data_IF_478090727347
#
_entry.id   IF_478090727347
#
_cell.length_a   1.000
_cell.length_b   1.000
_cell.length_c   1.000
_cell.angle_alpha   90.00
_cell.angle_beta   90.00
_cell.angle_gamma   90.00
#
_symmetry.space_group_name_H-M   'P 1'
#
loop_
_entity.id
_entity.type
_entity.pdbx_description
1 polymer ?
#
# COMPACT_ATOMS: atom_id res chain seq x y z
N UNK A 1 17.88 -5.10 -21.55
CA UNK A 1 18.63 -4.06 -22.19
C UNK A 1 19.61 -3.51 -21.86
N UNK A 2 20.67 -3.32 -22.33
CA UNK A 2 21.72 -3.30 -21.56
C UNK A 2 22.14 -1.35 -21.57
N UNK A 3 22.84 -0.79 -20.69
CA UNK A 3 22.79 0.68 -19.74
C UNK A 3 23.59 1.28 -21.26
N UNK A 4 23.89 2.33 -22.07
CA UNK A 4 24.63 2.72 -22.75
C UNK A 4 25.51 3.83 -22.02
N UNK A 5 26.87 3.30 -21.34
CA UNK A 5 27.33 4.26 -20.15
C UNK A 5 28.08 5.53 -20.91
N UNK A 6 28.00 5.45 -22.15
CA UNK A 6 28.92 7.14 -22.57
C UNK A 6 27.51 8.18 -22.87
N UNK A 7 26.52 7.38 -23.13
CA UNK A 7 25.14 8.81 -23.37
C UNK A 7 24.81 8.62 -21.34
N UNK A 8 25.20 7.47 -20.73
CA UNK A 8 25.04 8.22 -19.07
C UNK A 8 26.10 8.98 -18.20
N UNK A 9 27.45 9.48 -19.33
CA UNK A 9 28.31 9.66 -18.86
C UNK A 9 27.85 11.20 -19.28
N UNK A 10 27.20 11.89 -20.23
CA UNK A 10 27.54 12.63 -21.20
C UNK A 10 25.75 13.75 -20.59
N UNK A 11 25.02 12.64 -20.63
CA UNK A 11 23.51 13.49 -20.03
C UNK A 11 23.12 13.04 -18.38
N UNK A 12 22.08 14.08 -17.95
CA UNK A 12 21.80 14.42 -16.57
C UNK A 12 20.66 13.00 -16.29
N UNK A 13 21.08 12.56 -14.98
CA UNK A 13 20.38 11.36 -14.80
C UNK A 13 18.67 11.63 -14.84
N UNK A 14 18.12 10.52 -15.00
CA UNK A 14 16.71 10.84 -14.56
C UNK A 14 15.98 11.12 -13.47
N UNK A 15 15.33 11.86 -13.44
CA UNK A 15 14.64 12.21 -11.56
C UNK A 15 14.05 11.00 -11.51
N UNK A 16 14.34 10.11 -10.11
CA UNK A 16 13.81 8.80 -9.66
C UNK A 16 12.60 9.57 -8.75
N UNK A 17 11.88 8.51 -9.15
CA UNK A 17 10.21 8.69 -8.47
C UNK A 17 10.11 8.02 -7.15
N UNK A 18 9.75 8.62 -5.99
CA UNK A 18 10.22 7.64 -4.94
C UNK A 18 8.65 7.94 -4.29
N UNK A 19 7.98 6.48 -3.84
CA UNK A 19 6.79 6.53 -2.61
C UNK A 19 7.08 7.05 -1.52
N UNK A 20 8.31 7.01 -0.76
CA UNK A 20 9.09 7.86 0.14
C UNK A 20 10.52 7.28 0.16
N UNK A 21 11.43 8.34 0.91
CA UNK A 21 12.80 8.20 0.88
C UNK A 21 13.24 6.93 1.16
N UNK A 22 13.91 6.91 0.31
CA UNK A 22 14.71 4.99 -0.08
C UNK A 22 13.79 3.91 -0.45
N UNK A 23 12.26 4.88 -1.46
CA UNK A 23 11.46 3.05 -1.77
C UNK A 23 11.17 3.78 -3.04
N UNK A 24 12.05 3.14 -4.15
CA UNK A 24 11.46 3.66 -5.22
C UNK A 24 10.58 3.06 -6.05
N UNK A 25 9.73 4.00 -6.62
CA UNK A 25 8.64 3.36 -7.69
C UNK A 25 8.88 2.31 -8.62
N UNK A 26 7.89 1.24 -8.69
CA UNK A 26 8.31 -0.06 -9.52
C UNK A 26 9.33 -0.61 -8.82
N UNK A 27 9.97 -0.57 -7.31
CA UNK A 27 10.10 -1.66 -7.16
C UNK A 27 9.52 -2.50 -6.32
N UNK A 28 10.55 -3.51 -5.21
CA UNK A 28 9.57 -4.33 -4.19
C UNK A 28 10.24 -4.58 -3.11
N UNK A 29 10.02 -4.04 -1.63
CA UNK A 29 10.58 -4.17 -0.75
C UNK A 29 10.43 -5.02 -0.10
N UNK A 30 10.88 -5.25 1.50
CA UNK A 30 10.73 -6.54 2.27
C UNK A 30 11.07 -5.93 3.72
N UNK A 31 9.70 -5.78 4.48
CA UNK A 31 9.59 -5.84 5.60
C UNK A 31 9.67 -6.86 6.66
N UNK A 32 11.14 -7.05 7.06
CA UNK A 32 11.51 -8.37 8.17
C UNK A 32 12.33 -8.14 9.81
N UNK A 33 11.09 -8.65 10.65
CA UNK A 33 11.45 -8.76 11.83
C UNK A 33 10.90 -9.97 12.00
N UNK A 34 11.28 -10.58 13.77
CA UNK A 34 10.87 -11.72 14.43
C UNK A 34 9.38 -11.45 14.59
N UNK A 35 8.89 -12.58 14.81
CA UNK A 35 6.85 -12.51 15.29
C UNK A 35 6.85 -11.62 16.22
N UNK A 36 5.32 -11.25 16.25
CA UNK A 36 5.08 -10.50 17.29
C UNK A 36 5.59 -8.86 17.03
N UNK A 37 6.04 -8.37 16.31
CA UNK A 37 6.94 -7.21 17.08
C UNK A 37 6.21 -5.71 16.12
N UNK A 38 4.92 -6.27 15.39
CA UNK A 38 3.92 -5.34 14.90
C UNK A 38 3.62 -5.09 13.50
N UNK A 39 4.81 -6.05 12.46
CA UNK A 39 5.10 -5.32 11.23
C UNK A 39 3.97 -5.22 10.49
N UNK A 40 2.65 -6.53 10.64
CA UNK A 40 1.56 -6.19 10.10
C UNK A 40 0.73 -4.51 10.33
N UNK A 41 0.69 -4.22 11.32
CA UNK A 41 -0.18 -3.19 12.18
C UNK A 41 1.06 -2.05 11.29
N UNK A 42 2.10 -1.79 11.70
CA UNK A 42 2.99 -0.74 10.60
C UNK A 42 3.04 -1.42 9.33
N UNK A 43 2.43 -2.23 8.66
CA UNK A 43 2.47 -1.78 7.28
C UNK A 43 0.91 -1.31 6.78
N UNK A 44 0.10 -1.88 7.94
CA UNK A 44 -1.23 -1.14 7.57
C UNK A 44 -1.02 0.66 7.92
N UNK A 45 -0.76 0.91 9.00
CA UNK A 45 -0.51 2.34 9.29
C UNK A 45 0.90 3.27 7.96
N UNK A 46 1.45 2.16 7.53
CA UNK A 46 2.13 2.93 6.02
C UNK A 46 1.65 2.93 5.26
N UNK A 47 0.47 1.95 4.93
CA UNK A 47 -0.94 1.97 3.51
C UNK A 47 -1.55 2.74 3.77
N UNK A 48 -1.89 3.02 5.26
CA UNK A 48 -3.16 4.03 5.29
C UNK A 48 -2.30 5.94 5.04
N UNK A 49 -1.05 6.07 5.48
CA UNK A 49 0.07 7.40 5.45
C UNK A 49 -0.12 7.51 3.61
N UNK A 50 0.01 6.43 2.57
CA UNK A 50 0.36 6.71 1.52
C UNK A 50 -0.91 6.92 0.62
N UNK A 51 -2.32 6.45 1.55
CA UNK A 51 -3.77 6.67 1.29
C UNK A 51 -4.11 8.01 1.24
N UNK A 52 -3.57 8.62 2.23
CA UNK A 52 -3.85 9.65 2.56
C UNK A 52 -3.51 11.15 1.87
N UNK A 53 -4.92 11.68 1.26
CA UNK A 53 -4.10 12.93 0.17
C UNK A 53 -4.53 13.95 1.21
N UNK A 54 -4.14 14.11 2.53
CA UNK A 54 -4.27 14.93 3.59
C UNK A 54 -2.83 15.55 3.98
N UNK A 55 -2.65 16.87 3.54
CA UNK A 55 -1.50 17.43 3.76
C UNK A 55 -0.85 17.02 5.54
N UNK A 56 0.59 16.50 5.74
CA UNK A 56 0.52 16.22 7.04
C UNK A 56 0.20 15.33 7.77
N UNK A 57 -0.35 14.00 7.11
CA UNK A 57 -1.04 13.29 7.95
C UNK A 57 -0.29 12.16 7.36
N UNK A 58 0.60 11.80 8.09
CA UNK A 58 1.76 10.48 8.07
C UNK A 58 1.68 9.86 9.57
N UNK A 59 1.34 8.55 9.89
CA UNK A 59 1.01 8.19 10.70
C UNK A 59 2.78 7.16 11.30
N UNK A 60 3.12 7.15 10.23
CA UNK A 60 4.49 6.51 10.94
C UNK A 60 5.91 7.21 10.58
N UNK A 61 5.60 8.66 10.08
CA UNK A 61 7.01 9.10 9.55
C UNK A 61 7.95 8.81 8.46
N UNK A 62 6.97 8.00 7.12
CA UNK A 62 7.22 8.15 6.22
C UNK A 62 7.67 9.05 5.12
N UNK A 63 6.74 10.01 5.59
CA UNK A 63 6.59 11.13 4.65
C UNK A 63 6.32 10.87 2.78
N UNK A 64 5.30 10.08 2.64
CA UNK A 64 5.02 9.73 0.87
C UNK A 64 5.07 10.92 0.26
N UNK A 65 6.06 10.58 -1.09
CA UNK A 65 6.03 12.15 -1.83
C UNK A 65 4.49 12.21 -2.52
N UNK A 66 4.30 11.14 -3.06
CA UNK A 66 2.56 11.23 -3.31
C UNK A 66 1.16 10.20 -3.05
N UNK A 67 0.63 10.92 -2.53
CA UNK A 67 -0.73 10.52 -2.04
C UNK A 67 -1.22 9.30 -3.16
N UNK A 68 -1.60 8.19 -2.93
CA UNK A 68 -1.90 7.12 -4.04
C UNK A 68 -2.91 5.92 -3.59
N UNK A 69 -3.42 5.59 -4.63
CA UNK A 69 -4.49 4.41 -4.60
C UNK A 69 -3.36 3.27 -4.05
N UNK A 70 -3.90 2.40 -2.86
CA UNK A 70 -3.07 1.19 -2.26
C UNK A 70 -4.13 0.05 -1.89
N UNK A 71 -3.44 -0.95 -2.09
CA UNK A 71 -4.26 -2.55 -2.06
C UNK A 71 -3.35 -2.77 -0.64
N UNK A 72 -4.30 -3.19 0.05
CA UNK A 72 -3.41 -3.91 1.25
C UNK A 72 -4.07 -5.28 1.32
N UNK A 73 -3.00 -6.18 0.70
CA UNK A 73 -3.38 -7.64 1.01
C UNK A 73 -3.13 -8.58 2.49
N UNK A 74 -4.49 -9.04 2.89
CA UNK A 74 -4.16 -9.56 3.99
C UNK A 74 -4.35 -11.04 4.52
N UNK A 75 -3.04 -11.62 4.74
CA UNK A 75 -2.91 -13.21 4.60
C UNK A 75 -3.29 -13.97 5.75
N UNK A 76 -2.81 -13.21 7.10
CA UNK A 76 -2.95 -13.97 8.58
C UNK A 76 -4.21 -13.17 9.01
N UNK A 77 -4.55 -12.39 8.81
CA UNK A 77 -5.62 -11.39 9.74
C UNK A 77 -7.07 -11.65 8.91
N UNK A 78 -8.09 -12.33 9.59
CA UNK A 78 -9.45 -12.61 9.63
C UNK A 78 -10.14 -11.18 9.28
N UNK A 79 -11.35 -10.77 8.41
CA UNK A 79 -12.00 -9.32 8.28
C UNK A 79 -11.92 -8.91 9.81
N UNK A 80 -12.93 -9.26 10.69
CA UNK A 80 -13.32 -8.78 11.95
C UNK A 80 -11.89 -8.00 12.58
N UNK A 81 -10.61 -8.74 12.78
CA UNK A 81 -9.45 -8.37 13.07
C UNK A 81 -8.91 -7.42 12.21
N UNK A 82 -8.90 -7.23 10.90
CA UNK A 82 -8.81 -5.92 10.24
C UNK A 82 -9.95 -4.70 10.86
N UNK A 83 -10.62 -4.98 10.91
CA UNK A 83 -12.00 -3.84 11.20
C UNK A 83 -11.50 -3.59 12.24
N UNK A 84 -11.11 -4.37 13.47
CA UNK A 84 -10.94 -3.79 14.98
C UNK A 84 -9.38 -2.61 14.60
N UNK A 85 -8.62 -3.33 13.96
CA UNK A 85 -7.38 -1.94 14.02
C UNK A 85 -8.13 -1.20 13.06
N UNK A 86 -8.26 -0.97 11.89
CA UNK A 86 -9.11 0.43 11.24
C UNK A 86 -9.56 1.14 12.27
N UNK A 87 -10.69 0.45 12.83
CA UNK A 87 -11.22 1.15 14.27
C UNK A 87 -10.05 2.16 15.25
N UNK A 88 -9.02 1.42 15.20
CA UNK A 88 -8.09 1.76 16.72
C UNK A 88 -7.40 2.90 16.05
N UNK A 89 -6.56 2.65 14.88
CA UNK A 89 -6.08 3.76 13.79
C UNK A 89 -6.97 4.74 13.95
N UNK A 90 -8.34 4.53 13.49
CA UNK A 90 -9.09 5.35 13.05
C UNK A 90 -9.37 6.95 14.09
N UNK A 91 -9.13 6.44 15.30
CA UNK A 91 -9.19 7.29 16.41
C UNK A 91 -8.21 8.69 16.44
N UNK A 92 -6.97 8.37 15.51
CA UNK A 92 -5.76 9.32 15.91
C UNK A 92 -6.36 9.75 14.24
N UNK A 93 -6.87 9.67 13.75
CA UNK A 93 -7.31 10.49 12.32
C UNK A 93 -8.39 11.37 12.29
N UNK A 94 -8.40 12.50 11.55
CA UNK A 94 -9.70 13.40 11.58
C UNK A 94 -10.28 12.60 10.88
N UNK A 95 -12.45 13.64 10.83
CA UNK A 95 -12.74 12.73 9.61
C UNK A 95 -12.44 12.99 8.32
N UNK A 96 -11.45 14.12 7.70
CA UNK A 96 -11.34 14.08 6.12
C UNK A 96 -10.11 13.27 5.60
N UNK A 97 -9.13 12.95 6.93
CA UNK A 97 -8.12 11.69 6.78
C UNK A 97 -9.35 10.19 6.74
N UNK A 98 -10.00 10.38 7.60
CA UNK A 98 -10.59 9.03 7.56
C UNK A 98 -11.68 8.76 6.01
N UNK A 99 -12.10 10.00 5.34
CA UNK A 99 -12.34 9.96 4.01
C UNK A 99 -11.62 9.57 2.94
N UNK A 100 -9.68 10.71 2.98
CA UNK A 100 -9.07 10.07 2.01
C UNK A 100 -8.84 9.23 2.15
N UNK A 101 -8.49 8.06 3.34
CA UNK A 101 -8.16 6.78 3.08
C UNK A 101 -9.03 6.00 2.76
N UNK A 102 -10.68 5.91 2.81
CA UNK A 102 -11.14 5.28 2.53
C UNK A 102 -11.54 5.19 0.92
N UNK A 103 -11.49 6.57 0.42
CA UNK A 103 -11.14 6.50 -0.79
C UNK A 103 -10.09 5.70 -1.76
N UNK A 104 -8.93 6.15 -1.18
CA UNK A 104 -7.83 5.42 -1.63
C UNK A 104 -7.27 4.18 -1.19
N UNK A 105 -7.63 3.46 -0.13
CA UNK A 105 -7.10 2.17 0.51
C UNK A 105 -8.39 1.18 0.32
N UNK A 106 -8.00 0.20 -0.42
CA UNK A 106 -8.60 -1.14 -0.70
C UNK A 106 -8.02 -2.38 0.47
N UNK A 107 -8.65 -2.84 1.30
CA UNK A 107 -8.18 -4.00 2.49
C UNK A 107 -9.12 -4.99 1.65
N UNK A 108 -7.93 -5.87 1.15
CA UNK A 108 -8.28 -7.40 0.54
C UNK A 108 -8.45 -8.58 1.49
N UNK A 109 -8.94 -9.65 2.55
CA UNK A 109 -8.41 -10.24 3.24
C UNK A 109 -7.99 -10.99 2.05
N UNK A 110 -6.97 -12.08 2.30
CA UNK A 110 -6.90 -13.57 1.42
C UNK A 110 -6.64 -14.78 2.66
N UNK A 111 -6.58 -14.66 3.76
CA UNK A 111 -6.81 -15.60 4.71
C UNK A 111 -7.87 -16.78 3.81
N UNK A 112 -7.28 -18.26 4.15
CA UNK A 112 -7.34 -19.32 3.57
C UNK A 112 -7.52 -19.80 2.08
N UNK A 113 -7.29 -18.21 1.14
CA UNK A 113 -6.36 -18.77 -0.02
C UNK A 113 -4.60 -19.14 -0.31
N UNK A 114 -5.05 -20.14 -0.69
CA UNK A 114 -3.50 -20.56 -0.72
C UNK A 114 -2.77 -19.85 -2.23
N UNK A 115 -2.48 -18.55 -1.99
CA UNK A 115 -1.93 -17.81 -2.86
C UNK A 115 -0.43 -17.90 -3.14
N UNK A 116 0.24 -18.15 -4.06
CA UNK A 116 1.60 -18.31 -4.66
C UNK A 116 1.97 -17.64 -5.49
N UNK A 117 2.48 -16.64 -4.82
CA UNK A 117 2.94 -15.20 -5.90
C UNK A 117 4.49 -15.87 -6.83
N UNK A 118 4.70 -17.37 -6.13
CA UNK A 118 5.43 -17.86 -7.51
C UNK A 118 4.74 -18.64 -8.70
N UNK A 119 3.23 -18.74 -8.78
CA UNK A 119 2.50 -19.56 -9.37
C UNK A 119 2.03 -18.29 -10.12
N UNK A 120 2.40 -18.69 -11.48
CA UNK A 120 1.62 -17.92 -12.59
C UNK A 120 0.38 -17.42 -12.82
N UNK A 121 -0.09 -18.16 -11.96
CA UNK A 121 -1.62 -18.41 -12.45
C UNK A 121 -2.23 -17.48 -10.95
N UNK A 122 -1.68 -18.11 -9.96
CA UNK A 122 -1.87 -16.83 -8.58
C UNK A 122 -1.53 -15.42 -8.94
N UNK A 123 -0.47 -15.30 -9.64
CA UNK A 123 -0.01 -13.73 -10.20
C UNK A 123 -0.90 -13.05 -10.84
N UNK A 124 -1.42 -13.99 -11.65
CA UNK A 124 -2.49 -13.65 -12.55
C UNK A 124 -3.89 -12.94 -12.28
N UNK A 125 -4.19 -13.81 -11.15
CA UNK A 125 -5.15 -13.33 -10.37
C UNK A 125 -5.18 -12.32 -9.30
N UNK A 126 -3.75 -12.01 -8.84
CA UNK A 126 -3.54 -11.16 -8.07
C UNK A 126 -3.68 -9.76 -8.84
N UNK A 127 -2.96 -9.61 -9.93
CA UNK A 127 -2.54 -8.47 -10.65
C UNK A 127 -4.22 -8.09 -11.29
N UNK A 128 -5.39 -9.58 -11.30
CA UNK A 128 -6.49 -9.03 -11.81
C UNK A 128 -7.51 -8.24 -10.69
N UNK A 129 -6.96 -8.79 -9.27
CA UNK A 129 -8.10 -8.34 -8.12
C UNK A 129 -7.43 -7.06 -7.84
N UNK A 130 -6.14 -6.62 -8.31
CA UNK A 130 -5.53 -5.41 -8.05
C UNK A 130 -6.11 -4.49 -9.00
N UNK A 131 -5.91 -4.81 -10.10
CA UNK A 131 -6.89 -3.50 -11.26
C UNK A 131 -8.15 -3.61 -11.33
N UNK A 132 -8.89 -4.78 -11.16
CA UNK A 132 -10.28 -4.28 -10.63
C UNK A 132 -10.27 -3.76 -9.34
N UNK A 133 -10.02 -3.73 -8.32
CA UNK A 133 -10.25 -3.19 -7.31
C UNK A 133 -9.61 -1.37 -7.09
N UNK A 134 -9.04 -1.21 -8.40
CA UNK A 134 -8.42 0.74 -8.57
C UNK A 134 -9.03 0.69 -9.58
N UNK A 135 -10.11 0.20 -10.08
CA UNK A 135 -11.19 0.52 -10.73
C UNK A 135 -12.79 0.35 -10.30
N UNK A 136 -13.25 0.22 -9.32
CA UNK A 136 -14.02 -0.08 -8.69
C UNK A 136 -14.61 1.62 -8.58
N UNK A 137 -15.69 1.99 -7.90
CA UNK A 137 -16.02 3.52 -7.82
C UNK A 137 -16.70 3.16 -6.42
N UNK A 138 -16.09 3.59 -5.44
CA UNK A 138 -16.10 3.60 -3.95
C UNK A 138 -17.51 3.22 -4.02
N UNK A 139 -17.99 2.47 -2.73
CA UNK A 139 -19.51 1.95 -1.88
C UNK A 139 -20.46 2.66 -2.21
N UNK A 140 -21.11 2.98 -2.23
CA UNK A 140 -22.50 3.97 -1.21
C UNK A 140 -22.55 3.78 0.44
N UNK A 141 -22.15 4.61 1.00
CA UNK A 141 -22.57 4.13 2.69
C UNK A 141 -23.79 3.74 2.78
N UNK A 142 -23.95 2.10 3.22
CA UNK A 142 -24.81 1.41 3.63
C UNK A 142 -25.60 2.05 4.85
N UNK A 143 -26.61 2.75 4.69
CA UNK A 143 -27.63 3.16 5.60
C UNK A 143 -27.81 2.54 7.09
#
# INVERSE_FOLDING_TARGET
>A
MAIDLRAAFEHEPPVLDFIWSGFLAGTVGALVAPGATGKSFWALEAAMSIACSVAGSDLVGLAPSHPGKVIYMAGEDPPPALVCRVHAIGKYLNPKEREAIAENLVLQPIIGQCMNIMDRRDLADVITTCSGALTCPPHPPSL
#
